data_IF_223673931222
#
_entry.id   IF_223673931222
#
_cell.length_a   1.000
_cell.length_b   1.000
_cell.length_c   1.000
_cell.angle_alpha   90.00
_cell.angle_beta   90.00
_cell.angle_gamma   90.00
#
_symmetry.space_group_name_H-M   'P 1'
#
loop_
_entity.id
_entity.type
_entity.pdbx_description
1 polymer ?
#
# COMPACT_ATOMS: atom_id res chain seq x y z
N UNK A 1 9.06 -18.36 43.25
CA UNK A 1 8.02 -17.46 42.21
C UNK A 1 8.33 -17.46 40.73
N UNK A 2 7.16 -17.90 40.35
CA UNK A 2 8.04 -18.30 38.52
C UNK A 2 7.58 -16.50 37.62
N UNK A 3 8.20 -16.40 36.93
CA UNK A 3 8.66 -15.30 36.58
C UNK A 3 7.15 -14.90 34.99
N UNK A 4 5.94 -14.54 35.46
CA UNK A 4 5.15 -14.42 34.16
C UNK A 4 5.40 -13.93 32.73
N UNK A 5 5.92 -14.48 31.77
CA UNK A 5 6.14 -13.29 30.74
C UNK A 5 5.60 -12.54 30.73
N UNK A 6 6.13 -11.25 30.61
CA UNK A 6 5.05 -9.99 29.43
C UNK A 6 4.44 -10.42 28.19
N UNK A 7 3.01 -9.45 28.08
CA UNK A 7 2.72 -9.44 26.91
C UNK A 7 4.12 -9.33 26.15
N UNK A 8 4.46 -10.30 24.64
CA UNK A 8 5.14 -8.94 23.71
C UNK A 8 4.20 -8.10 22.56
N UNK A 9 4.28 -7.19 23.12
CA UNK A 9 4.14 -5.60 22.48
C UNK A 9 4.88 -5.64 21.53
N UNK A 10 5.71 -6.09 21.16
CA UNK A 10 6.10 -5.44 19.48
C UNK A 10 5.06 -4.74 18.93
N UNK A 11 5.59 -3.75 17.87
CA UNK A 11 4.93 -3.35 16.59
C UNK A 11 4.85 -4.54 15.66
N UNK A 12 5.74 -5.72 15.75
CA UNK A 12 5.68 -6.87 14.51
C UNK A 12 4.38 -7.74 15.53
N UNK A 13 4.43 -7.91 16.38
CA UNK A 13 3.50 -8.66 17.09
C UNK A 13 2.30 -8.59 16.96
N UNK A 14 1.84 -6.85 17.21
CA UNK A 14 0.43 -6.29 16.84
C UNK A 14 -0.22 -6.09 15.57
N UNK A 15 0.92 -6.09 14.82
CA UNK A 15 0.53 -6.18 13.17
C UNK A 15 0.29 -7.51 12.74
N UNK A 16 0.86 -8.76 13.55
CA UNK A 16 0.63 -9.80 13.19
C UNK A 16 -0.81 -10.20 13.86
N UNK A 17 -0.61 -9.76 14.85
CA UNK A 17 -2.50 -10.08 15.48
C UNK A 17 -3.70 -9.02 14.92
N UNK A 18 -3.01 -8.42 14.50
CA UNK A 18 -4.17 -7.28 12.94
C UNK A 18 -4.58 -7.98 11.95
N UNK A 19 -3.14 -8.96 11.46
CA UNK A 19 -3.46 -9.74 10.29
C UNK A 19 -4.35 -11.10 10.94
N UNK A 20 -4.43 -12.08 12.08
CA UNK A 20 -5.40 -12.86 12.36
C UNK A 20 -6.89 -12.62 12.36
N UNK A 21 -7.10 -11.04 12.87
CA UNK A 21 -8.51 -10.86 13.01
C UNK A 21 -8.88 -10.41 11.97
N UNK A 22 -7.99 -10.00 10.98
CA UNK A 22 -8.79 -10.07 9.27
C UNK A 22 -8.85 -11.03 8.80
N UNK A 23 -8.14 -12.07 8.94
CA UNK A 23 -8.22 -13.82 8.38
C UNK A 23 -9.52 -14.27 9.10
N UNK A 24 -10.39 -13.81 10.46
CA UNK A 24 -11.18 -14.86 11.22
C UNK A 24 -12.41 -13.60 10.62
N UNK A 25 -11.95 -12.11 10.54
CA UNK A 25 -13.81 -11.55 9.72
C UNK A 25 -13.56 -12.11 8.47
N UNK A 26 -12.45 -12.50 7.19
CA UNK A 26 -12.63 -12.66 5.84
C UNK A 26 -12.73 -14.09 5.90
N UNK A 27 -12.33 -14.99 6.80
CA UNK A 27 -12.61 -16.39 6.85
C UNK A 27 -11.88 -17.31 5.95
N UNK A 28 -10.29 -16.36 5.62
CA UNK A 28 -9.32 -17.22 4.80
C UNK A 28 -8.12 -15.59 4.57
N UNK A 29 -7.24 -16.29 4.34
CA UNK A 29 -6.02 -15.35 4.10
C UNK A 29 -6.60 -14.71 2.73
N UNK A 30 -6.37 -15.49 1.57
CA UNK A 30 -6.85 -14.70 0.18
C UNK A 30 -7.80 -14.31 0.15
N UNK A 31 -9.20 -14.10 0.94
CA UNK A 31 -9.99 -13.20 1.25
C UNK A 31 -9.66 -11.71 1.65
N UNK A 32 -8.95 -12.06 2.91
CA UNK A 32 -8.62 -10.73 3.23
C UNK A 32 -7.51 -10.11 1.93
N UNK A 33 -6.50 -10.63 1.26
CA UNK A 33 -5.54 -10.30 0.26
C UNK A 33 -6.45 -9.70 -0.69
N UNK A 34 -7.69 -10.06 -0.88
CA UNK A 34 -8.54 -9.89 -2.23
C UNK A 34 -9.04 -8.45 -1.82
N UNK A 35 -9.21 -8.08 -0.41
CA UNK A 35 -10.07 -6.81 0.07
C UNK A 35 -8.94 -5.93 -0.04
N UNK A 36 -7.99 -6.00 0.65
CA UNK A 36 -6.74 -5.22 0.50
C UNK A 36 -6.57 -4.69 -0.67
N UNK A 37 -5.85 -5.93 -2.12
CA UNK A 37 -6.43 -5.27 -3.44
C UNK A 37 -7.11 -4.17 -3.77
N UNK A 38 -8.40 -4.31 -3.46
CA UNK A 38 -9.82 -3.72 -3.80
C UNK A 38 -9.46 -2.25 -3.31
N UNK A 39 -9.34 -1.87 -1.93
CA UNK A 39 -8.70 -0.85 -0.99
C UNK A 39 -7.49 -0.31 -1.59
N UNK A 40 -6.41 -0.52 -1.91
CA UNK A 40 -5.47 -0.36 -2.79
C UNK A 40 -5.33 0.25 -4.11
N UNK A 41 -6.20 -0.76 -4.91
CA UNK A 41 -7.14 -0.07 -5.77
C UNK A 41 -8.12 1.45 -5.65
N UNK A 42 -8.84 1.46 -4.88
CA UNK A 42 -9.51 2.87 -4.46
C UNK A 42 -8.46 3.78 -4.03
N UNK A 43 -7.26 3.66 -3.25
CA UNK A 43 -6.89 4.24 -2.53
C UNK A 43 -5.82 5.16 -3.64
N UNK A 44 -5.39 3.54 -5.04
CA UNK A 44 -5.28 4.18 -6.26
C UNK A 44 -5.93 5.45 -7.01
N UNK A 45 -7.48 5.15 -7.07
CA UNK A 45 -8.00 5.96 -7.69
C UNK A 45 -8.73 7.48 -7.56
N UNK A 46 -8.54 7.35 -5.85
CA UNK A 46 -8.72 8.62 -4.99
C UNK A 46 -7.71 9.53 -5.51
N UNK A 47 -6.57 8.89 -4.91
CA UNK A 47 -5.02 9.61 -5.28
C UNK A 47 -5.04 10.63 -6.60
N UNK A 48 -5.26 11.91 -6.27
CA UNK A 48 -4.72 12.71 -6.79
C UNK A 48 -3.21 12.50 -7.54
N UNK A 49 -3.18 12.79 -8.66
CA UNK A 49 -1.99 12.26 -9.43
C UNK A 49 -0.42 13.52 -9.13
N UNK A 50 -1.30 14.68 -8.42
CA UNK A 50 -0.55 16.06 -8.39
C UNK A 50 0.09 16.05 -7.27
N UNK A 51 -0.73 14.95 -6.53
CA UNK A 51 0.01 15.06 -5.08
C UNK A 51 0.99 13.71 -4.96
N UNK A 52 1.03 12.80 -5.98
CA UNK A 52 1.98 11.99 -6.18
C UNK A 52 3.15 12.68 -6.06
N UNK A 53 4.31 11.93 -5.24
CA UNK A 53 6.00 12.38 -5.26
C UNK A 53 6.65 12.29 -6.32
N UNK A 54 6.14 11.75 -7.28
CA UNK A 54 6.97 11.28 -8.58
C UNK A 54 6.55 12.45 -9.70
N UNK A 55 5.15 13.06 -9.21
CA UNK A 55 4.46 14.16 -10.02
C UNK A 55 5.07 15.29 -9.80
N UNK A 56 5.14 15.98 -7.97
CA UNK A 56 5.90 17.12 -7.60
C UNK A 56 7.07 16.95 -8.03
N UNK A 57 7.89 15.59 -7.75
CA UNK A 57 9.63 15.49 -8.75
C UNK A 57 9.58 15.59 -10.73
N UNK A 58 8.36 16.08 -10.88
CA UNK A 58 8.23 16.11 -12.39
C UNK A 58 8.21 15.00 -13.20
N UNK A 59 8.17 13.46 -12.65
CA UNK A 59 8.85 12.54 -13.49
C UNK A 59 7.55 12.11 -13.96
N UNK A 60 6.39 12.56 -13.97
CA UNK A 60 4.94 12.65 -15.06
C UNK A 60 4.31 13.96 -15.34
N UNK A 61 5.06 14.64 -15.38
CA UNK A 61 4.40 15.91 -15.76
C UNK A 61 4.43 15.71 -17.63
N UNK A 62 3.14 16.35 -17.63
CA UNK A 62 2.97 16.27 -19.12
C UNK A 62 4.15 17.33 -20.30
N UNK A 63 4.89 16.56 -20.93
CA UNK A 63 5.62 17.64 -22.08
C UNK A 63 7.20 17.14 -21.31
N UNK A 64 7.53 15.79 -20.83
CA UNK A 64 8.76 15.78 -20.24
C UNK A 64 9.23 14.27 -21.37
N UNK A 65 9.93 15.24 -21.60
CA UNK A 65 11.20 14.09 -22.89
C UNK A 65 11.82 12.94 -22.21
N UNK A 66 11.93 11.73 -22.55
CA UNK A 66 13.04 11.08 -21.52
C UNK A 66 14.82 11.43 -21.88
N UNK A 67 15.17 10.84 -21.34
CA UNK A 67 16.87 11.41 -21.75
C UNK A 67 17.35 11.16 -23.23
N UNK A 68 16.66 10.43 -23.99
CA UNK A 68 16.94 10.02 -25.43
C UNK A 68 15.67 11.16 -26.13
N UNK A 69 15.09 12.25 -25.79
CA UNK A 69 14.35 13.36 -26.06
C UNK A 69 13.08 12.63 -26.53
N UNK A 70 12.78 11.34 -26.55
CA UNK A 70 11.25 10.93 -27.43
C UNK A 70 10.60 11.35 -25.78
N UNK A 71 8.92 11.27 -26.54
CA UNK A 71 7.93 11.72 -25.01
C UNK A 71 7.96 10.41 -24.09
N UNK A 72 7.53 10.88 -23.05
CA UNK A 72 7.10 9.42 -22.11
C UNK A 72 5.81 9.04 -22.69
N UNK A 73 5.35 8.04 -23.32
CA UNK A 73 3.96 7.48 -23.24
C UNK A 73 3.03 7.90 -22.24
N UNK A 74 2.30 8.60 -22.65
CA UNK A 74 1.32 8.78 -21.16
C UNK A 74 0.13 8.79 -22.30
N UNK A 75 -0.20 7.14 -21.80
CA UNK A 75 -1.39 6.34 -22.27
C UNK A 75 -2.52 6.80 -21.62
N UNK A 76 -3.25 6.94 -22.58
CA UNK A 76 -4.88 7.36 -22.40
C UNK A 76 -5.62 6.67 -21.53
#
# INVERSE_FOLDING_TARGET
>A
MSAVPLPDTSPMTEMETEIDDLVEEHGSERAVIRVLLLDLAELARDGDRSASKGWLRGLFSPGRKNRTGQPLLTDN
#
